data_IF_423805004799
#
_entry.id   IF_423805004799
#
_cell.length_a   1.000
_cell.length_b   1.000
_cell.length_c   1.000
_cell.angle_alpha   90.00
_cell.angle_beta   90.00
_cell.angle_gamma   90.00
#
_symmetry.space_group_name_H-M   'P 1'
#
loop_
_entity.id
_entity.type
_entity.pdbx_description
1 polymer ?
#
# COMPACT_ATOMS: atom_id res chain seq x y z
N UNK A 1 -21.04 21.16 22.72
CA UNK A 1 -20.40 19.72 22.22
C UNK A 1 -19.28 19.80 21.24
N UNK A 2 -18.50 20.54 21.44
CA UNK A 2 -17.27 20.33 20.37
C UNK A 2 -17.14 18.43 19.71
N UNK A 3 -17.80 18.80 18.54
CA UNK A 3 -17.38 17.10 17.41
C UNK A 3 -15.95 17.59 17.85
N UNK A 4 -15.45 16.42 18.48
CA UNK A 4 -13.57 15.82 18.06
C UNK A 4 -13.72 15.17 16.21
N UNK A 5 -13.34 17.35 16.08
CA UNK A 5 -12.74 16.58 14.64
C UNK A 5 -11.60 15.36 13.99
N UNK A 6 -12.85 14.25 13.84
CA UNK A 6 -11.32 13.32 13.61
C UNK A 6 -10.64 13.50 12.55
N UNK A 7 -9.10 13.77 12.86
CA UNK A 7 -8.11 13.87 11.98
C UNK A 7 -8.14 12.84 11.06
N UNK A 8 -8.09 13.42 9.61
CA UNK A 8 -8.15 11.96 8.95
C UNK A 8 -6.43 11.82 8.62
N UNK A 9 -6.38 10.26 8.04
CA UNK A 9 -5.49 9.57 7.83
C UNK A 9 -4.38 10.31 6.85
N UNK A 10 -4.63 10.80 5.52
CA UNK A 10 -4.40 12.19 4.57
C UNK A 10 -4.77 13.37 4.34
N UNK A 11 -4.28 13.80 4.53
CA UNK A 11 -4.60 15.53 4.05
C UNK A 11 -3.79 16.51 3.37
N UNK A 12 -4.48 16.81 2.44
CA UNK A 12 -3.48 17.76 1.33
C UNK A 12 -4.21 19.45 1.61
N UNK A 13 -2.99 20.31 1.41
CA UNK A 13 -3.75 21.30 1.42
C UNK A 13 -2.99 22.67 0.52
N UNK A 14 -3.91 22.67 -0.50
CA UNK A 14 -3.16 23.89 -1.53
C UNK A 14 -2.06 22.99 -2.56
N UNK A 15 -2.17 21.77 -2.49
CA UNK A 15 -0.71 20.95 -2.85
C UNK A 15 -0.56 20.99 -4.19
N UNK A 16 0.50 21.44 -4.91
CA UNK A 16 0.77 21.31 -6.22
C UNK A 16 2.45 20.49 -6.51
N UNK A 17 2.17 19.55 -7.65
CA UNK A 17 3.96 19.45 -8.16
C UNK A 17 3.68 19.68 -9.53
N UNK A 18 5.08 19.72 -9.48
CA UNK A 18 5.96 20.34 -10.89
C UNK A 18 6.78 19.02 -10.92
N UNK A 19 7.82 18.62 -11.67
CA UNK A 19 8.96 18.04 -12.05
C UNK A 19 10.00 18.73 -13.15
N UNK A 20 11.14 19.17 -12.43
CA UNK A 20 11.92 20.50 -12.91
C UNK A 20 11.22 21.82 -13.15
N UNK A 21 11.85 22.26 -14.11
CA UNK A 21 11.10 23.34 -14.75
C UNK A 21 9.61 23.30 -15.72
N UNK A 22 9.06 22.17 -15.79
CA UNK A 22 7.76 21.76 -16.28
C UNK A 22 6.88 22.62 -15.85
N UNK A 23 5.66 22.84 -16.39
CA UNK A 23 4.30 23.15 -15.83
C UNK A 23 4.12 22.09 -14.79
N UNK A 24 3.08 22.42 -13.82
CA UNK A 24 2.69 21.75 -13.40
C UNK A 24 1.55 20.52 -13.39
N UNK A 25 2.13 19.12 -12.77
CA UNK A 25 1.28 17.61 -13.23
C UNK A 25 0.01 17.65 -12.09
N UNK A 26 0.23 18.52 -11.07
CA UNK A 26 -0.83 18.51 -9.90
C UNK A 26 -0.85 19.66 -9.93
N UNK A 27 -2.19 20.17 -9.60
CA UNK A 27 -2.36 21.97 -9.28
C UNK A 27 -3.10 22.12 -7.86
N UNK A 28 -3.57 22.90 -7.00
CA UNK A 28 -4.11 22.62 -5.93
C UNK A 28 -4.89 21.93 -5.42
N UNK A 29 -4.59 20.39 -5.33
CA UNK A 29 -5.09 19.78 -4.52
C UNK A 29 -5.65 19.52 -3.20
N UNK A 30 -6.50 19.90 -2.72
CA UNK A 30 -7.38 20.15 -1.82
C UNK A 30 -8.14 18.50 -1.22
N UNK A 31 -7.93 17.94 -0.55
CA UNK A 31 -8.52 16.73 -0.04
C UNK A 31 -8.28 15.70 1.56
N UNK A 32 -8.86 14.98 2.03
CA UNK A 32 -8.88 14.31 2.95
C UNK A 32 -9.38 12.62 2.64
N UNK A 33 -8.13 11.80 3.18
CA UNK A 33 -9.21 10.49 3.77
C UNK A 33 -9.46 10.43 5.08
N UNK A 34 -10.61 9.77 5.53
CA UNK A 34 -10.56 9.30 6.55
C UNK A 34 -9.84 7.80 7.21
N UNK A 35 -9.29 8.03 8.13
CA UNK A 35 -9.08 6.28 8.76
C UNK A 35 -9.83 5.03 8.41
N UNK A 36 -9.51 4.07 8.08
CA UNK A 36 -10.51 3.24 7.76
C UNK A 36 -11.28 3.21 6.20
N UNK A 37 -11.44 4.43 5.12
CA UNK A 37 -11.90 4.69 4.03
C UNK A 37 -11.09 4.09 2.92
N UNK A 38 -11.81 3.24 1.82
CA UNK A 38 -11.77 3.05 0.75
C UNK A 38 -12.07 3.89 -0.46
N UNK A 39 -11.14 4.25 -1.14
CA UNK A 39 -11.36 5.13 -2.34
C UNK A 39 -10.27 4.85 -3.49
N UNK A 40 -11.17 5.06 -4.72
CA UNK A 40 -10.51 4.37 -6.12
C UNK A 40 -9.94 5.91 -6.59
N UNK A 41 -8.70 6.07 -7.13
CA UNK A 41 -8.29 7.01 -8.09
C UNK A 41 -9.03 7.07 -9.51
N UNK A 42 -9.30 7.52 -9.99
CA UNK A 42 -9.58 7.65 -11.76
C UNK A 42 -9.38 8.77 -12.56
N UNK A 43 -9.20 8.64 -14.05
CA UNK A 43 -8.96 9.77 -15.00
C UNK A 43 -8.23 8.78 -15.69
N UNK A 44 -8.16 9.77 -16.73
CA UNK A 44 -7.42 9.55 -18.20
C UNK A 44 -5.93 9.22 -17.84
N UNK A 45 -5.27 8.61 -18.88
CA UNK A 45 -3.69 8.11 -18.73
C UNK A 45 -3.32 9.24 -19.17
N UNK A 46 -2.33 9.46 -18.19
CA UNK A 46 -1.01 10.84 -18.08
C UNK A 46 -1.90 11.78 -17.21
N UNK A 47 -3.07 11.37 -16.04
CA UNK A 47 -3.99 12.90 -15.29
C UNK A 47 -2.94 12.77 -14.63
N UNK A 48 -2.11 11.82 -14.19
CA UNK A 48 -0.83 12.23 -13.05
C UNK A 48 -1.67 11.11 -11.57
N UNK A 49 -2.42 10.04 -11.65
CA UNK A 49 -2.80 9.00 -11.16
C UNK A 49 -1.37 8.80 -10.01
N UNK A 50 -0.27 8.29 -10.56
CA UNK A 50 0.85 7.54 -10.16
C UNK A 50 1.38 9.13 -9.48
N UNK A 51 1.43 9.81 -10.01
CA UNK A 51 2.23 11.04 -9.38
C UNK A 51 1.64 11.41 -8.11
N UNK A 52 -0.10 11.47 -7.57
CA UNK A 52 -0.75 11.63 -6.85
C UNK A 52 -0.15 10.53 -5.62
N UNK A 53 -0.26 9.47 -6.35
CA UNK A 53 0.25 8.23 -5.16
C UNK A 53 1.69 8.11 -4.99
N UNK A 54 2.81 9.01 -5.45
CA UNK A 54 3.77 9.28 -5.07
C UNK A 54 3.94 10.13 -4.14
N UNK A 55 3.17 11.43 -4.34
CA UNK A 55 3.19 12.21 -3.14
C UNK A 55 2.59 11.59 -2.03
N UNK A 56 1.42 11.39 -1.97
CA UNK A 56 0.98 10.32 -0.76
C UNK A 56 1.97 9.10 0.10
N UNK A 57 2.85 8.13 -0.05
CA UNK A 57 3.67 7.83 0.07
C UNK A 57 5.30 8.33 0.27
N UNK A 58 5.01 10.04 -0.32
CA UNK A 58 6.11 10.89 -0.17
C UNK A 58 7.54 10.26 -0.59
N UNK A 59 7.48 9.39 -2.31
CA UNK A 59 8.77 9.07 -3.19
C UNK A 59 8.66 10.80 -3.66
N UNK A 60 7.87 11.41 -4.23
CA UNK A 60 8.21 12.88 -4.46
C UNK A 60 7.70 13.71 -3.71
N UNK A 61 8.49 15.34 -3.60
CA UNK A 61 7.99 16.34 -2.33
C UNK A 61 6.76 16.73 -3.50
N UNK A 62 6.03 17.97 -2.54
CA UNK A 62 5.35 18.27 -3.38
C UNK A 62 6.22 19.90 -3.58
N UNK A 63 5.97 20.46 -4.70
CA UNK A 63 6.47 22.05 -5.07
C UNK A 63 5.63 23.12 -4.20
N UNK A 64 4.66 23.25 -3.60
CA UNK A 64 4.18 23.63 -2.87
C UNK A 64 3.12 23.14 -2.10
N UNK A 65 1.85 23.80 -0.93
CA UNK A 65 0.86 23.12 -0.04
C UNK A 65 1.33 22.47 0.74
N UNK A 66 0.75 21.77 1.50
CA UNK A 66 1.15 20.58 2.89
C UNK A 66 0.28 19.73 2.75
N UNK A 67 1.21 18.10 3.24
CA UNK A 67 0.58 16.93 3.43
C UNK A 67 0.73 16.93 4.57
N UNK A 68 -0.07 16.31 5.03
CA UNK A 68 -0.20 15.67 6.30
C UNK A 68 -0.46 13.72 6.50
N UNK A 69 0.46 13.16 6.67
CA UNK A 69 -0.15 12.09 7.01
C UNK A 69 -0.09 11.47 8.74
N UNK A 70 -1.14 10.81 8.83
CA UNK A 70 -1.12 9.90 10.30
C UNK A 70 -0.99 11.21 11.37
N UNK A 71 -2.04 12.33 11.01
CA UNK A 71 -1.81 13.37 11.68
C UNK A 71 -0.13 14.29 11.88
N UNK A 72 0.25 13.61 11.39
CA UNK A 72 1.94 14.28 11.18
C UNK A 72 2.26 15.47 9.91
N UNK A 73 2.10 16.65 9.73
CA UNK A 73 3.49 17.07 8.50
C UNK A 73 4.30 16.76 8.23
N UNK A 74 4.35 15.82 6.96
CA UNK A 74 5.65 15.62 6.85
C UNK A 74 6.03 16.23 5.15
N UNK A 75 5.99 17.41 5.03
CA UNK A 75 5.99 18.27 4.07
C UNK A 75 7.80 18.57 4.21
N UNK A 76 7.94 18.87 5.69
CA UNK A 76 8.78 19.09 6.08
C UNK A 76 10.18 17.90 6.46
N UNK A 77 9.30 16.55 6.52
CA UNK A 77 10.37 15.22 7.25
C UNK A 77 11.52 15.70 6.33
N UNK A 78 12.77 15.26 7.04
CA UNK A 78 14.19 14.91 7.15
C UNK A 78 13.78 13.88 6.04
N UNK A 79 15.06 13.58 5.26
CA UNK A 79 15.26 12.24 4.28
C UNK A 79 15.53 10.61 5.56
N UNK A 80 15.81 11.25 6.69
CA UNK A 80 15.99 10.09 7.88
C UNK A 80 14.39 10.23 8.29
N UNK A 81 14.14 10.80 8.65
CA UNK A 81 12.26 10.79 9.03
C UNK A 81 11.46 10.01 8.41
N UNK A 82 11.30 9.82 6.91
CA UNK A 82 10.72 9.18 6.34
C UNK A 82 10.47 7.88 5.97
N UNK A 83 11.39 6.81 6.65
CA UNK A 83 11.19 6.07 6.82
C UNK A 83 10.31 5.37 8.17
N UNK A 84 10.05 6.47 8.71
CA UNK A 84 8.99 5.74 9.95
C UNK A 84 7.97 6.10 9.16
N UNK A 85 7.36 6.97 8.74
CA UNK A 85 6.07 6.68 8.12
C UNK A 85 5.74 5.79 6.93
N UNK A 86 7.12 5.61 6.05
CA UNK A 86 6.50 4.41 5.00
C UNK A 86 6.40 3.10 5.44
N UNK A 87 6.77 2.86 7.03
CA UNK A 87 6.73 1.50 7.41
C UNK A 87 4.97 0.98 7.80
N UNK A 88 4.72 2.27 7.88
CA UNK A 88 2.53 2.26 7.66
C UNK A 88 1.89 2.42 6.74
N UNK A 89 2.84 2.34 5.28
CA UNK A 89 2.12 2.25 4.57
C UNK A 89 2.29 1.14 3.27
N UNK A 90 2.08 0.37 2.86
CA UNK A 90 1.75 -0.77 1.94
C UNK A 90 1.53 -0.16 0.64
N UNK A 91 2.74 -0.60 -0.20
CA UNK A 91 2.75 -0.03 -1.48
C UNK A 91 2.47 -1.45 -2.46
N UNK A 92 1.65 -1.30 -3.49
CA UNK A 92 1.66 -2.10 -4.81
C UNK A 92 2.26 -1.12 -6.16
N UNK A 93 2.78 -1.41 -6.38
CA UNK A 93 3.67 -0.84 -7.69
C UNK A 93 3.16 -1.40 -8.82
N UNK A 94 2.81 -0.61 -9.97
CA UNK A 94 2.46 -1.26 -11.38
C UNK A 94 4.09 -2.06 -12.08
N UNK A 95 5.10 -1.70 -11.53
CA UNK A 95 5.87 -2.30 -12.45
C UNK A 95 6.70 -3.43 -11.18
N UNK A 96 6.02 -3.77 -10.01
CA UNK A 96 6.27 -4.47 -9.23
C UNK A 96 7.36 -4.23 -8.24
N UNK A 97 8.07 -3.67 -8.05
CA UNK A 97 9.55 -3.09 -7.69
C UNK A 97 9.98 -4.17 -6.78
N UNK A 98 9.78 -5.50 -7.21
CA UNK A 98 10.67 -7.14 -6.38
C UNK A 98 11.62 -7.01 -6.16
N UNK A 99 12.23 -7.41 -5.06
CA UNK A 99 14.09 -7.52 -4.56
C UNK A 99 14.71 -8.83 -5.49
N UNK A 100 15.04 -8.86 -6.81
CA UNK A 100 15.31 -9.75 -7.66
C UNK A 100 16.16 -11.06 -7.30
N UNK A 101 16.92 -10.82 -6.56
CA UNK A 101 18.20 -11.71 -5.58
C UNK A 101 17.74 -11.92 -4.12
N UNK A 102 16.11 -11.99 -3.91
CA UNK A 102 15.26 -12.49 -2.61
C UNK A 102 14.15 -13.17 -3.01
N UNK A 103 14.30 -14.68 -2.58
CA UNK A 103 12.90 -15.75 -3.05
C UNK A 103 11.58 -14.70 -2.63
N UNK A 104 10.86 -15.51 -3.17
CA UNK A 104 9.27 -15.23 -3.27
C UNK A 104 9.21 -15.39 -2.18
N UNK A 105 9.39 -15.80 -0.47
CA UNK A 105 9.37 -16.04 0.72
C UNK A 105 10.15 -14.89 1.43
N UNK A 106 11.47 -14.38 1.07
CA UNK A 106 12.26 -13.10 1.21
C UNK A 106 11.55 -11.97 1.19
N UNK A 107 10.92 -12.27 -0.13
CA UNK A 107 10.52 -10.30 -0.31
C UNK A 107 9.00 -10.26 0.08
N UNK A 108 8.40 -11.49 0.43
CA UNK A 108 7.03 -11.12 1.07
C UNK A 108 7.31 -10.90 2.45
N UNK A 109 8.14 -11.36 3.27
CA UNK A 109 8.63 -11.18 4.27
C UNK A 109 9.44 -10.04 5.22
N UNK A 110 9.86 -9.94 4.28
CA UNK A 110 10.67 -8.22 3.92
C UNK A 110 10.31 -7.20 4.73
N UNK A 111 8.31 -6.55 4.81
CA UNK A 111 8.65 -5.76 5.89
C UNK A 111 8.57 -5.82 6.89
N UNK A 112 8.42 -6.96 7.64
CA UNK A 112 8.26 -7.64 8.55
C UNK A 112 9.82 -7.84 9.28
N UNK A 113 11.03 -8.15 8.17
CA UNK A 113 12.22 -8.42 8.77
C UNK A 113 12.70 -6.83 9.11
N UNK A 114 12.61 -5.69 8.13
CA UNK A 114 12.73 -4.80 8.57
C UNK A 114 12.41 -3.94 9.66
N UNK A 115 10.94 -4.52 10.35
CA UNK A 115 10.65 -4.65 11.79
C UNK A 115 11.80 -4.97 12.66
N UNK A 116 12.40 -5.60 12.24
CA UNK A 116 13.55 -7.25 13.50
C UNK A 116 13.13 -7.90 13.94
N UNK A 117 11.86 -8.32 13.26
CA UNK A 117 11.20 -9.58 13.58
C UNK A 117 11.90 -11.22 13.08
N UNK A 118 12.04 -11.30 14.70
CA UNK A 118 13.01 -13.14 14.34
C UNK A 118 12.20 -14.04 12.77
N UNK A 119 13.38 -14.60 12.11
CA UNK A 119 12.63 -15.45 10.87
C UNK A 119 11.51 -16.65 11.05
N UNK A 120 12.00 -17.15 12.62
CA UNK A 120 11.30 -18.71 13.35
C UNK A 120 9.68 -17.94 13.25
N UNK A 121 9.41 -16.91 14.02
CA UNK A 121 8.30 -16.48 13.82
C UNK A 121 7.52 -16.12 12.79
N UNK A 122 8.19 -15.27 11.65
CA UNK A 122 7.83 -15.31 10.33
C UNK A 122 7.09 -16.08 9.66
N UNK A 123 7.53 -17.35 9.75
CA UNK A 123 8.01 -18.33 8.42
C UNK A 123 6.03 -19.05 8.61
N UNK A 124 5.48 -19.11 9.30
CA UNK A 124 4.17 -19.62 8.97
C UNK A 124 3.33 -19.00 8.57
N UNK A 125 3.35 -17.55 8.98
CA UNK A 125 2.18 -16.24 8.98
C UNK A 125 3.00 -16.18 7.30
N UNK A 126 3.74 -15.87 6.74
CA UNK A 126 4.13 -15.82 5.31
C UNK A 126 3.86 -16.62 4.74
N UNK A 127 3.98 -17.77 4.96
CA UNK A 127 3.90 -19.04 3.86
C UNK A 127 2.25 -19.88 3.59
N UNK A 128 1.70 -18.79 4.57
CA UNK A 128 0.31 -18.95 4.23
C UNK A 128 -0.50 -18.14 3.76
N UNK A 129 0.19 -16.74 4.15
CA UNK A 129 -0.24 -15.80 2.53
C UNK A 129 0.13 -16.07 1.63
N UNK A 130 1.36 -16.50 1.63
CA UNK A 130 1.77 -17.04 -0.12
C UNK A 130 1.08 -18.18 -0.35
N UNK A 131 0.80 -19.30 0.37
CA UNK A 131 -0.15 -19.89 -0.24
C UNK A 131 -1.51 -19.55 -0.61
N UNK A 132 -2.34 -18.77 -0.01
CA UNK A 132 -3.20 -17.88 -0.07
C UNK A 132 -3.72 -17.14 -1.65
N UNK A 133 -1.98 -16.59 -1.59
CA UNK A 133 -2.18 -15.59 -2.94
C UNK A 133 -1.62 -16.75 -4.46
N UNK A 134 -1.66 -18.16 -3.65
CA UNK A 134 -1.35 -19.20 -4.93
C UNK A 134 0.24 -19.09 -5.37
N UNK A 135 1.29 -18.63 -4.42
CA UNK A 135 2.38 -19.03 -4.13
C UNK A 135 2.80 -20.06 -3.85
N UNK A 136 2.38 -21.03 -2.84
CA UNK A 136 2.53 -21.74 -2.49
C UNK A 136 3.97 -22.85 -2.73
N UNK A 137 4.16 -23.23 -3.93
CA UNK A 137 4.64 -24.07 -5.07
C UNK A 137 6.35 -23.58 -5.24
N UNK A 138 6.00 -22.05 -4.77
CA UNK A 138 7.30 -21.38 -5.45
C UNK A 138 7.73 -20.89 -4.92
N UNK A 139 7.68 -21.02 -3.56
CA UNK A 139 8.28 -20.00 -2.20
C UNK A 139 9.54 -20.21 -2.38
N UNK A 140 10.54 -21.10 -2.96
CA UNK A 140 11.91 -20.92 -2.90
C UNK A 140 12.05 -20.07 -4.66
N UNK A 141 11.35 -19.66 -5.14
CA UNK A 141 11.73 -19.46 -6.80
C UNK A 141 12.33 -17.99 -6.43
N UNK A 142 12.99 -17.29 -7.26
CA UNK A 142 13.10 -15.71 -7.62
C UNK A 142 12.58 -15.18 -8.59
N UNK A 143 12.64 -13.93 -8.25
CA UNK A 143 11.53 -12.54 -8.91
C UNK A 143 11.68 -13.45 -11.09
N UNK A 144 12.78 -12.91 -11.50
CA UNK A 144 12.94 -13.73 -12.89
C UNK A 144 12.23 -14.97 -13.23
N UNK A 145 12.14 -15.99 -12.18
CA UNK A 145 11.52 -17.36 -13.13
C UNK A 145 10.18 -16.81 -12.77
N UNK A 146 9.48 -15.88 -11.83
CA UNK A 146 8.13 -15.69 -11.96
C UNK A 146 7.24 -15.11 -13.48
N UNK A 147 6.07 -15.23 -13.68
CA UNK A 147 4.97 -15.01 -14.47
C UNK A 147 4.34 -13.42 -14.20
N UNK A 148 4.23 -12.19 -14.87
CA UNK A 148 3.97 -11.28 -14.24
C UNK A 148 2.84 -11.56 -13.47
N UNK A 149 1.81 -12.35 -13.45
CA UNK A 149 0.55 -11.85 -12.21
C UNK A 149 1.32 -12.97 -11.36
N UNK A 150 2.29 -13.49 -11.39
CA UNK A 150 2.93 -14.44 -10.07
C UNK A 150 4.18 -13.43 -9.40
N UNK A 151 4.61 -11.87 -10.12
CA UNK A 151 4.91 -11.17 -9.65
C UNK A 151 4.13 -10.22 -8.94
N UNK A 152 2.70 -10.02 -9.72
CA UNK A 152 2.07 -9.26 -8.88
C UNK A 152 0.71 -9.49 -7.88
N UNK A 153 1.30 -10.83 -7.27
CA UNK A 153 0.72 -11.88 -6.27
C UNK A 153 1.64 -11.64 -5.14
N UNK A 154 3.20 -11.45 -5.51
CA UNK A 154 3.73 -11.43 -4.60
C UNK A 154 3.92 -9.94 -4.09
N UNK A 155 4.17 -9.16 -5.01
CA UNK A 155 4.14 -7.92 -4.94
C UNK A 155 3.02 -7.11 -3.62
N UNK A 156 1.68 -7.61 -3.93
CA UNK A 156 0.54 -7.44 -2.83
C UNK A 156 0.82 -8.07 -1.83
N UNK A 157 1.01 -9.37 -1.55
CA UNK A 157 1.51 -10.31 -0.72
C UNK A 157 2.64 -9.55 0.63
N UNK A 158 3.77 -8.92 -0.34
CA UNK A 158 4.80 -8.17 0.67
C UNK A 158 3.93 -6.77 0.52
N UNK A 159 3.04 -6.07 0.24
CA UNK A 159 2.24 -4.67 0.70
C UNK A 159 1.61 -5.02 1.99
N UNK A 160 1.04 -6.40 1.83
CA UNK A 160 -0.11 -6.26 3.21
C UNK A 160 0.23 -6.74 4.16
N UNK A 161 1.50 -7.91 4.35
CA UNK A 161 1.63 -8.84 5.12
C UNK A 161 1.71 -7.90 6.61
N UNK A 162 2.23 -6.97 6.52
CA UNK A 162 2.53 -5.86 7.91
C UNK A 162 0.81 -5.23 8.54
N UNK A 163 -0.28 -5.49 7.99
CA UNK A 163 -1.65 -5.15 7.79
C UNK A 163 -1.45 -3.31 8.00
N UNK A 164 -0.93 -2.59 7.31
CA UNK A 164 -0.37 -1.58 6.83
C UNK A 164 -1.76 -0.35 7.17
N UNK A 165 -1.39 0.65 7.80
CA UNK A 165 -2.39 1.40 8.11
C UNK A 165 -2.88 2.30 7.06
N UNK A 166 -1.80 2.34 5.73
CA UNK A 166 -2.52 2.69 4.86
C UNK A 166 -2.02 2.08 3.46
N UNK A 167 -2.76 1.30 2.52
CA UNK A 167 -2.66 0.63 1.33
C UNK A 167 -2.75 1.87 0.48
N UNK A 168 -1.83 1.56 -0.50
CA UNK A 168 -1.88 2.40 -1.93
C UNK A 168 -1.38 1.20 -3.31
N UNK A 169 -2.49 0.95 -4.25
CA UNK A 169 -2.30 -0.32 -4.67
C UNK A 169 -2.41 0.71 -6.02
N UNK A 170 -1.51 0.79 -7.32
CA UNK A 170 -1.28 1.18 -8.57
C UNK A 170 -1.65 0.02 -10.12
N UNK A 171 -2.65 0.04 -10.27
CA UNK A 171 -3.40 -1.20 -11.47
C UNK A 171 -3.06 -2.49 -11.04
N UNK A 172 -3.59 -2.64 -9.65
CA UNK A 172 -3.17 -4.13 -8.73
C UNK A 172 -3.37 -5.51 -9.43
N UNK A 173 -4.32 -5.19 -10.27
CA UNK A 173 -5.28 -6.53 -11.12
C UNK A 173 -4.87 -6.73 -12.31
N UNK A 174 -4.03 -5.77 -12.94
CA UNK A 174 -3.54 -5.26 -14.55
C UNK A 174 -2.69 -6.55 -15.68
N UNK A 175 -2.39 -7.23 -14.39
CA UNK A 175 -1.39 -8.74 -14.81
C UNK A 175 -1.91 -10.15 -14.48
N UNK A 176 -2.72 -10.01 -14.13
CA UNK A 176 -3.64 -11.30 -13.31
C UNK A 176 -5.20 -12.06 -13.96
N UNK A 177 -5.46 -13.09 -14.29
CA UNK A 177 -7.05 -13.44 -14.12
C UNK A 177 -7.64 -12.83 -13.72
N UNK A 178 -9.15 -12.40 -14.26
CA UNK A 178 -10.49 -12.08 -13.41
C UNK A 178 -10.88 -12.81 -12.26
N UNK A 179 -10.07 -14.23 -12.54
CA UNK A 179 -10.84 -14.86 -11.07
C UNK A 179 -9.92 -14.20 -10.05
N UNK A 180 -8.57 -14.18 -10.22
CA UNK A 180 -7.27 -14.08 -9.08
C UNK A 180 -8.02 -12.33 -8.71
N UNK A 181 -8.64 -11.35 -9.86
CA UNK A 181 -8.28 -9.64 -9.51
C UNK A 181 -9.61 -9.87 -8.47
N UNK A 182 -10.68 -11.07 -8.95
CA UNK A 182 -11.62 -10.37 -7.83
C UNK A 182 -11.39 -11.24 -6.56
N UNK A 183 -10.37 -12.49 -6.37
CA UNK A 183 -9.92 -12.39 -5.02
C UNK A 183 -9.19 -11.11 -4.46
N UNK A 184 -8.50 -10.97 -5.00
CA UNK A 184 -7.41 -9.73 -4.52
C UNK A 184 -8.31 -8.53 -4.26
N UNK A 185 -9.58 -8.32 -4.68
CA UNK A 185 -10.24 -7.33 -4.63
C UNK A 185 -11.05 -7.69 -2.91
N UNK A 186 -11.58 -8.88 -2.94
CA UNK A 186 -11.67 -9.85 -1.89
C UNK A 186 -11.01 -9.34 -0.88
N UNK A 187 -9.51 -9.60 -0.53
CA UNK A 187 -8.49 -9.18 0.56
C UNK A 187 -8.54 -7.60 0.47
N UNK A 188 -8.76 -6.56 -0.07
CA UNK A 188 -8.84 -5.65 -0.15
C UNK A 188 -9.72 -4.74 0.94
N UNK A 189 -11.00 -5.47 0.14
CA UNK A 189 -12.49 -5.48 1.39
C UNK A 189 -12.28 -5.65 2.76
N UNK A 190 -11.64 -6.65 2.65
CA UNK A 190 -11.30 -7.38 4.69
C UNK A 190 -10.02 -6.60 5.17
N UNK A 191 -9.26 -6.41 4.25
CA UNK A 191 -8.48 -5.00 5.36
C UNK A 191 -8.78 -3.72 5.67
N UNK A 192 -9.47 -3.36 4.56
CA UNK A 192 -10.28 -2.06 4.69
C UNK A 192 -11.62 -2.20 6.19
N UNK A 193 -12.51 -3.31 6.19
CA UNK A 193 -13.37 -4.01 7.16
C UNK A 193 -12.60 -3.90 8.67
N UNK A 194 -11.19 -4.17 8.60
CA UNK A 194 -9.86 -4.11 9.54
C UNK A 194 -9.60 -2.78 10.08
N UNK A 195 -9.88 -1.58 9.38
CA UNK A 195 -9.48 -0.33 9.40
C UNK A 195 -8.57 0.13 8.66
N UNK A 196 -7.73 -0.83 7.56
CA UNK A 196 -6.82 0.06 6.55
C UNK A 196 -7.48 0.80 5.70
N UNK A 197 -6.71 2.02 5.71
CA UNK A 197 -7.44 3.02 4.24
C UNK A 197 -6.44 2.80 3.32
N UNK A 198 -7.12 2.76 2.34
CA UNK A 198 -7.22 1.81 0.90
C UNK A 198 -7.29 2.94 0.19
N UNK A 199 -6.07 3.57 -1.14
CA UNK A 199 -6.30 3.87 -2.50
C UNK A 199 -6.13 2.98 -3.65
N UNK A 200 -6.66 2.76 -4.02
CA UNK A 200 -6.70 2.02 -5.56
C UNK A 200 -6.84 2.41 -6.94
N UNK A 201 -5.54 2.88 -7.70
CA UNK A 201 -6.12 3.53 -8.83
C UNK A 201 -6.12 2.50 -9.96
N UNK A 202 -7.14 2.24 -10.85
CA UNK A 202 -7.50 0.99 -11.69
C UNK A 202 -8.34 1.82 -12.62
N UNK A 203 -8.12 1.40 -14.26
CA UNK A 203 -9.34 1.43 -14.99
C UNK A 203 -10.18 0.59 -15.30
N UNK A 204 -9.95 -0.67 -14.73
CA UNK A 204 -10.80 -1.57 -14.92
C UNK A 204 -12.19 -1.24 -13.96
N UNK A 205 -13.59 -0.78 -15.07
CA UNK A 205 -14.94 -0.62 -14.88
C UNK A 205 -15.64 -1.45 -14.17
N UNK A 206 -15.84 -2.82 -14.91
CA UNK A 206 -16.55 -3.97 -14.23
C UNK A 206 -16.18 -4.46 -12.77
N UNK A 207 -14.70 -4.20 -12.51
CA UNK A 207 -14.13 -4.59 -11.01
C UNK A 207 -14.43 -3.51 -9.99
N UNK A 208 -14.58 -2.24 -10.78
CA UNK A 208 -15.05 -0.40 -9.60
C UNK A 208 -16.60 -0.94 -9.49
N UNK A 209 -17.73 -2.02 -10.43
CA UNK A 209 -18.67 -2.25 -10.62
C UNK A 209 -19.07 -3.07 -9.68
N UNK A 210 -18.47 -3.82 -9.39
CA UNK A 210 -18.90 -5.20 -8.41
C UNK A 210 -17.85 -4.90 -7.04
N UNK A 211 -17.20 -3.95 -6.95
CA UNK A 211 -16.64 -3.34 -5.81
C UNK A 211 -17.21 -1.90 -5.83
N UNK A 212 -18.25 -1.54 -5.08
CA UNK A 212 -18.26 -0.08 -5.50
C UNK A 212 -18.25 1.00 -4.44
N UNK A 213 -16.79 1.59 -4.61
CA UNK A 213 -16.19 2.82 -3.60
C UNK A 213 -16.49 3.95 -3.95
N UNK A 214 -16.34 5.43 -3.34
CA UNK A 214 -16.16 6.42 -3.50
C UNK A 214 -14.38 6.84 -4.28
N UNK A 215 -14.88 7.77 -5.33
CA UNK A 215 -13.91 7.40 -6.31
C UNK A 215 -13.08 9.09 -6.58
N UNK A 216 -11.82 9.16 -6.32
CA UNK A 216 -10.96 10.23 -6.47
C UNK A 216 -11.06 10.61 -7.86
N UNK A 217 -11.47 11.58 -8.75
CA UNK A 217 -11.25 11.58 -10.36
C UNK A 217 -10.19 12.67 -10.34
N UNK A 218 -9.19 12.28 -11.14
CA UNK A 218 -8.23 13.35 -11.55
C UNK A 218 -8.49 13.61 -13.03
N UNK A 219 -8.54 15.03 -13.06
CA UNK A 219 -8.64 15.69 -14.15
C UNK A 219 -7.88 16.98 -14.70
N UNK A 220 -7.45 17.06 -15.37
CA UNK A 220 -6.52 18.36 -15.58
C UNK A 220 -5.36 18.89 -14.46
N UNK A 221 -4.54 18.00 -14.00
CA UNK A 221 -4.01 18.27 -12.61
C UNK A 221 -4.84 18.12 -11.10
N UNK A 222 -6.25 18.62 -11.25
CA UNK A 222 -6.85 18.67 -10.41
C UNK A 222 -7.75 17.51 -9.51
N UNK A 223 -7.91 17.10 -8.85
CA UNK A 223 -8.71 16.29 -7.75
C UNK A 223 -10.32 16.87 -7.86
N UNK A 224 -11.15 16.18 -7.98
CA UNK A 224 -12.53 16.10 -7.60
C UNK A 224 -12.74 14.92 -7.07
N UNK A 225 -13.67 14.94 -5.66
CA UNK A 225 -14.32 14.09 -4.93
C UNK A 225 -15.70 13.36 -5.82
N UNK A 226 -15.72 12.53 -5.72
CA UNK A 226 -17.31 11.90 -6.31
C UNK A 226 -17.84 10.75 -5.20
N UNK A 227 -18.37 10.95 -4.62
CA UNK A 227 -19.22 10.28 -3.91
C UNK A 227 -20.29 8.73 -3.99
N UNK A 228 -20.40 9.20 -5.44
CA UNK A 228 -21.24 7.91 -6.43
C UNK A 228 -20.25 6.39 -5.78
N UNK A 229 -20.73 5.31 -4.81
CA UNK A 229 -20.38 4.62 -4.93
C UNK A 229 -20.40 3.76 -3.12
N UNK A 230 -21.09 5.17 -2.37
CA UNK A 230 -21.16 4.58 -0.91
C UNK A 230 -22.56 3.55 -1.21
N UNK A 231 -22.27 2.52 -0.43
CA UNK A 231 -23.05 1.54 -0.40
C UNK A 231 -23.38 1.36 1.48
N UNK A 232 -24.48 1.72 2.34
CA UNK A 232 -24.93 1.62 3.07
C UNK A 232 -25.01 0.58 3.45
N UNK A 233 -25.49 -0.59 2.48
CA UNK A 233 -25.86 -1.92 3.47
C UNK A 233 -24.37 -3.07 3.19
N UNK A 234 -24.08 -3.14 4.57
CA UNK A 234 -23.17 -3.87 4.62
C UNK A 234 -23.82 -5.13 4.92
N UNK A 235 -24.50 -5.73 4.76
CA UNK A 235 -25.61 -6.65 5.23
C UNK A 235 -25.72 -8.32 4.09
N UNK A 236 -25.41 -8.15 3.29
CA UNK A 236 -25.49 -9.24 2.29
C UNK A 236 -24.46 -10.34 1.64
N UNK A 237 -23.69 -10.35 2.50
CA UNK A 237 -21.84 -11.13 2.15
C UNK A 237 -22.10 -12.08 3.42
N UNK A 238 -22.83 -13.16 3.57
CA UNK A 238 -22.32 -13.90 4.47
C UNK A 238 -22.45 -14.95 4.51
N UNK A 239 -22.26 -16.26 3.61
CA UNK A 239 -22.28 -17.45 4.08
C UNK A 239 -21.07 -18.55 3.40
N UNK A 240 -20.02 -17.77 2.12
CA UNK A 240 -18.73 -18.34 1.67
C UNK A 240 -17.55 -17.86 2.30
N UNK A 241 -17.37 -17.32 3.52
CA UNK A 241 -16.55 -16.43 3.68
C UNK A 241 -15.36 -16.71 5.44
N UNK A 242 -16.28 -17.61 6.22
CA UNK A 242 -15.35 -18.36 7.42
C UNK A 242 -14.00 -18.50 7.16
N UNK A 243 -13.60 -19.31 6.59
CA UNK A 243 -12.44 -20.03 5.76
C UNK A 243 -11.53 -18.96 5.79
N UNK A 244 -11.75 -18.00 4.57
CA UNK A 244 -10.85 -16.91 3.87
C UNK A 244 -10.53 -16.07 5.04
N UNK A 245 -11.29 -15.66 5.84
CA UNK A 245 -10.79 -14.71 6.94
C UNK A 245 -10.13 -15.41 7.94
N UNK A 246 -10.41 -16.70 8.65
CA UNK A 246 -9.18 -17.19 9.68
C UNK A 246 -7.87 -17.10 8.81
N UNK A 247 -7.60 -17.70 7.72
CA UNK A 247 -6.06 -17.90 7.42
C UNK A 247 -5.55 -16.46 6.91
N UNK A 248 -6.19 -15.89 6.27
CA UNK A 248 -5.62 -15.00 5.94
C UNK A 248 -4.91 -13.73 7.26
N UNK A 249 -6.30 -13.65 8.10
CA UNK A 249 -6.33 -13.09 9.10
C UNK A 249 -5.29 -13.50 10.21
N UNK A 250 -5.09 -14.65 10.50
CA UNK A 250 -3.94 -15.55 11.13
C UNK A 250 -2.82 -15.37 10.60
N UNK A 251 -2.35 -15.70 9.16
CA UNK A 251 -1.17 -14.51 9.03
C UNK A 251 -1.01 -13.56 8.75
N UNK A 252 -1.83 -12.52 9.26
CA UNK A 252 -1.74 -11.32 9.19
C UNK A 252 -1.99 -10.92 11.09
N UNK A 253 -1.83 -11.63 11.72
CA UNK A 253 -2.02 -11.29 13.08
C UNK A 253 -0.60 -10.41 13.90
N UNK A 254 0.27 -11.28 13.07
CA UNK A 254 1.80 -10.91 13.95
C UNK A 254 1.87 -9.13 13.39
N UNK A 255 1.30 -8.90 12.61
CA UNK A 255 1.47 -7.66 12.08
C UNK A 255 1.17 -7.05 13.00
N UNK A 256 0.38 -7.07 13.77
CA UNK A 256 -0.64 -5.65 14.61
C UNK A 256 0.15 -5.60 15.73
N UNK A 257 0.47 -6.89 16.57
CA UNK A 257 2.00 -6.23 17.66
C UNK A 257 2.67 -5.09 17.90
N UNK A 258 2.94 -4.70 16.73
CA UNK A 258 4.39 -3.52 16.73
C UNK A 258 3.42 -2.16 16.12
N UNK A 259 2.55 -1.54 17.10
CA UNK A 259 2.92 -0.28 16.98
C UNK A 259 3.04 0.52 18.02
N UNK A 260 3.89 0.11 18.97
CA UNK A 260 5.18 0.87 19.82
C UNK A 260 6.21 1.63 19.00
N UNK A 261 6.03 2.86 18.57
CA UNK A 261 7.46 3.63 18.15
C UNK A 261 8.31 3.80 19.21
N UNK A 262 8.16 3.59 20.34
CA UNK A 262 9.61 3.99 21.64
C UNK A 262 9.93 2.77 21.58
N UNK A 263 9.64 1.24 21.21
CA UNK A 263 10.31 0.23 22.04
C UNK A 263 11.13 -0.80 21.06
N UNK A 264 11.78 0.43 20.02
CA UNK A 264 12.94 -0.96 19.35
C UNK A 264 14.45 -0.16 19.34
N UNK A 265 15.36 -0.82 20.36
CA UNK A 265 16.54 -0.08 20.51
C UNK A 265 17.06 -0.13 19.14
N UNK A 266 18.60 0.86 18.53
CA UNK A 266 19.11 0.57 17.64
C UNK A 266 19.98 -1.07 17.35
N UNK A 267 20.10 -1.00 18.43
CA UNK A 267 21.58 -2.43 19.10
C UNK A 267 21.17 -3.43 18.16
N UNK A 268 19.82 -4.10 18.07
CA UNK A 268 19.74 -5.35 17.87
C UNK A 268 19.49 -5.83 16.72
N UNK A 269 19.06 -5.23 15.95
CA UNK A 269 19.14 -5.18 13.96
C UNK A 269 20.63 -5.39 13.39
N UNK A 270 21.32 -4.92 14.22
CA UNK A 270 23.04 -4.69 13.41
C UNK A 270 23.61 -6.13 13.26
N UNK A 271 23.24 -7.09 13.62
CA UNK A 271 24.11 -8.14 13.90
C UNK A 271 23.00 -9.47 12.64
N UNK A 272 21.99 -8.97 12.21
CA UNK A 272 21.50 -9.63 10.72
C UNK A 272 21.59 -9.25 9.69
N UNK A 273 21.82 -7.33 9.43
CA UNK A 273 21.52 -6.52 8.95
C UNK A 273 23.21 -7.24 7.81
N UNK A 274 24.07 -7.39 9.09
CA UNK A 274 25.26 -7.77 7.88
C UNK A 274 25.54 -8.92 6.68
N UNK A 275 24.64 -9.39 5.94
CA UNK A 275 23.97 -10.34 5.18
C UNK A 275 23.10 -9.87 4.57
N UNK A 276 22.71 -8.85 4.34
CA UNK A 276 21.76 -7.87 3.77
C UNK A 276 22.30 -6.53 3.42
N UNK A 277 22.83 -6.42 1.93
CA UNK A 277 23.61 -5.01 2.31
C UNK A 277 22.63 -4.13 2.19
N UNK A 278 23.11 -3.25 3.27
CA UNK A 278 21.48 -2.00 3.98
C UNK A 278 21.84 -0.91 2.98
N UNK A 279 23.55 -0.81 2.10
CA UNK A 279 23.07 0.20 1.15
C UNK A 279 22.53 -0.09 -0.65
N UNK A 280 22.56 -1.28 -0.40
CA UNK A 280 21.87 -1.27 -2.11
C UNK A 280 20.64 -1.58 -2.03
N UNK A 281 19.28 -1.89 -0.81
CA UNK A 281 18.27 -1.76 -0.80
C UNK A 281 17.89 -0.34 -0.63
N UNK A 282 18.34 0.75 -0.05
CA UNK A 282 18.09 1.85 -0.40
C UNK A 282 17.77 2.24 -1.44
N UNK A 283 18.94 2.40 -2.47
CA UNK A 283 18.92 2.20 -4.11
C UNK A 283 17.99 1.19 -4.00
N UNK A 284 17.65 0.47 -4.16
CA UNK A 284 16.70 -0.89 -5.10
C UNK A 284 15.55 -0.16 -4.82
N UNK A 285 14.87 0.32 -3.12
CA UNK A 285 13.63 1.63 -3.51
C UNK A 285 13.54 3.07 -3.34
N UNK A 286 14.84 3.16 -4.50
CA UNK A 286 15.14 4.44 -4.57
C UNK A 286 13.92 5.12 -4.81
N UNK A 287 13.37 5.38 -3.63
CA UNK A 287 12.46 6.47 -3.73
C UNK A 287 11.93 7.72 -4.32
N UNK A 288 13.49 7.89 -5.48
CA UNK A 288 13.68 9.35 -5.98
C UNK A 288 13.91 9.36 -7.68
N UNK A 289 14.25 8.09 -8.21
CA UNK A 289 14.12 7.87 -9.40
C UNK A 289 13.05 8.03 -10.13
N UNK A 290 12.75 8.41 -11.45
CA UNK A 290 11.88 8.33 -12.16
C UNK A 290 10.78 7.56 -12.25
#
# INVERSE_FOLDING_TARGET
MMEEEIEPLVRFEGVGLRYGRNPEVLSDLNFSLPAGSFHYITGATGAGKSSLLRLIYMGVRPSRGSIRLFGQDVTRFSRKNLPLIRRRIGIVFQDFRLVDHLSVFDNAALPLRLEGRPRAELREHVLELLSWVGLGDVVDQFPPALSGGEQQRLAIARAVINRPALLIADEPTGNVDDRIAERLMRLFEELNRLGTTIILATHNDSLRASFPHPSLILKHGQLKYSGEGYVEDRSHMTMAWDQVEKTVLSAMELGRKAVNPEAIKPRDARHELHQIHHGEMENQFDWNEP
#
